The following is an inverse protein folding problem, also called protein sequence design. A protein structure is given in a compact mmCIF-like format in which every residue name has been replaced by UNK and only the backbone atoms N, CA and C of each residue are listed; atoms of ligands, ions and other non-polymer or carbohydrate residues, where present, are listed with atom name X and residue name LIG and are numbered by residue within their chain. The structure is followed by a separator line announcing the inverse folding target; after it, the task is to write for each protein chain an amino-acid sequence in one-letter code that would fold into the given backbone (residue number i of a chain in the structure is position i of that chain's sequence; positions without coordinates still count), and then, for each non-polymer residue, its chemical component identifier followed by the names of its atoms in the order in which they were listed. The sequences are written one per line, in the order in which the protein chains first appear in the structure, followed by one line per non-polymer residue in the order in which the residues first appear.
data_IF_147526460209
#
_entry.id   IF_147526460209
#
_cell.length_a   1.000
_cell.length_b   1.000
_cell.length_c   1.000
_cell.angle_alpha   90.00
_cell.angle_beta   90.00
_cell.angle_gamma   90.00
#
_symmetry.space_group_name_H-M   'P 1'
#
loop_
_entity.id
_entity.type
_entity.pdbx_description
1 polymer ?
#
# COMPACT_ATOMS: atom_id res chain seq x y z
N UNK A 1 6.81 -30.17 4.92
CA UNK A 1 5.16 -29.71 3.96
C UNK A 1 5.00 -28.10 4.47
N UNK A 2 4.85 -28.01 6.14
CA UNK A 2 4.49 -26.87 6.92
C UNK A 2 4.99 -25.62 5.75
N UNK A 3 6.23 -25.35 5.53
CA UNK A 3 6.94 -23.98 5.02
C UNK A 3 6.16 -23.84 3.94
N UNK A 4 6.19 -24.99 3.17
CA UNK A 4 6.05 -24.91 1.70
C UNK A 4 4.31 -24.25 1.93
N UNK A 5 3.86 -24.89 2.41
CA UNK A 5 2.26 -24.25 2.42
C UNK A 5 2.18 -22.78 3.29
N UNK A 6 2.97 -22.39 3.92
CA UNK A 6 3.27 -21.49 4.63
C UNK A 6 3.49 -20.09 3.05
N UNK A 7 4.47 -20.61 2.26
CA UNK A 7 4.68 -19.37 1.31
C UNK A 7 3.30 -19.60 0.39
N UNK A 8 2.94 -20.52 0.42
CA UNK A 8 1.70 -20.52 -0.68
C UNK A 8 0.75 -19.98 0.19
N UNK A 9 0.16 -19.36 0.96
CA UNK A 9 -0.92 -18.88 1.54
C UNK A 9 -0.83 -17.68 1.59
N UNK A 10 0.70 -17.25 2.44
CA UNK A 10 0.84 -16.07 2.34
C UNK A 10 1.30 -15.45 0.73
N UNK A 11 1.24 -16.02 -0.29
CA UNK A 11 1.37 -15.53 -1.45
C UNK A 11 -0.39 -15.36 -1.84
N UNK A 12 -0.82 -16.73 -1.75
CA UNK A 12 -2.34 -16.53 -2.02
C UNK A 12 -2.94 -15.07 -1.33
N UNK A 13 -2.75 -15.21 -0.32
CA UNK A 13 -2.87 -13.80 0.75
C UNK A 13 -3.00 -12.74 -0.01
N UNK A 14 -1.29 -12.45 -0.48
CA UNK A 14 -0.81 -11.10 -1.10
C UNK A 14 -1.59 -10.65 -2.08
N UNK A 15 -1.79 -11.46 -2.96
CA UNK A 15 -2.70 -11.56 -4.11
C UNK A 15 -3.86 -11.21 -4.17
N UNK A 16 -4.81 -11.64 -3.03
CA UNK A 16 -5.94 -11.26 -2.36
C UNK A 16 -6.12 -10.10 -1.61
N UNK A 17 -4.95 -9.62 -1.20
CA UNK A 17 -4.99 -8.28 -0.93
C UNK A 17 -5.22 -7.23 -1.40
N UNK A 18 -4.31 -7.85 -2.58
CA UNK A 18 -3.40 -6.44 -3.88
C UNK A 18 -4.88 -6.06 -4.34
N UNK A 19 -5.40 -7.30 -4.63
CA UNK A 19 -6.63 -7.62 -6.34
C UNK A 19 -7.82 -6.65 -5.34
N UNK A 20 -8.34 -6.74 -4.09
CA UNK A 20 -9.45 -6.40 -3.16
C UNK A 20 -9.56 -4.84 -3.06
N UNK A 21 -8.23 -4.21 -2.98
CA UNK A 21 -7.46 -2.91 -3.18
C UNK A 21 -7.54 -2.07 -3.84
N UNK A 22 -7.51 -2.99 -4.95
CA UNK A 22 -7.63 -2.17 -7.04
C UNK A 22 -8.93 -2.43 -7.25
N UNK A 23 -10.22 -3.43 -6.11
CA UNK A 23 -11.67 -3.42 -7.06
C UNK A 23 -11.76 -2.01 -5.77
N UNK A 24 -11.42 -1.71 -4.75
CA UNK A 24 -12.30 -1.39 -3.91
C UNK A 24 -11.72 0.84 -3.78
N UNK A 25 -10.73 0.81 -4.33
CA UNK A 25 -10.03 2.05 -4.16
C UNK A 25 -9.09 2.58 -5.39
N UNK A 26 -9.16 2.02 -6.61
CA UNK A 26 -9.31 2.64 -7.60
C UNK A 26 -10.34 3.48 -8.50
N UNK A 27 -9.77 4.61 -8.46
CA UNK A 27 -10.98 5.93 -9.15
C UNK A 27 -11.99 5.20 -10.19
N UNK A 28 -10.94 4.61 -10.91
CA UNK A 28 -11.27 3.52 -12.41
C UNK A 28 -12.30 2.58 -12.08
N UNK A 29 -12.12 1.91 -11.27
CA UNK A 29 -13.12 0.92 -10.59
C UNK A 29 -14.61 1.31 -9.51
N UNK A 30 -16.00 1.08 -10.33
CA UNK A 30 -17.37 1.56 -9.66
C UNK A 30 -17.63 0.44 -8.91
N UNK A 31 -17.44 0.27 -7.82
CA UNK A 31 -18.50 -0.78 -7.18
C UNK A 31 -19.58 -0.10 -6.87
N UNK A 32 -19.81 0.64 -6.05
CA UNK A 32 -20.68 1.63 -5.95
C UNK A 32 -22.12 2.18 -6.74
N UNK A 33 -23.83 1.98 -6.49
CA UNK A 33 -23.87 2.53 -7.31
C UNK A 33 -24.98 3.99 -7.31
N UNK A 34 -24.22 3.66 -6.30
CA UNK A 34 -24.32 5.49 -5.53
C UNK A 34 -23.96 6.66 -7.07
N UNK A 35 -23.11 6.26 -7.07
CA UNK A 35 -22.11 6.80 -7.80
C UNK A 35 -22.42 6.58 -9.50
N UNK A 36 -23.35 6.29 -9.40
CA UNK A 36 -24.01 5.71 -11.60
C UNK A 36 -24.66 7.18 -12.06
N UNK A 37 -24.58 8.27 -11.64
CA UNK A 37 -24.78 9.78 -12.01
C UNK A 37 -23.51 10.22 -12.36
N UNK A 38 -22.38 9.77 -12.01
CA UNK A 38 -20.93 11.17 -11.75
C UNK A 38 -20.05 10.00 -13.08
N UNK A 39 -20.26 11.13 -13.92
CA UNK A 39 -19.01 10.54 -15.32
C UNK A 39 -18.02 10.72 -14.79
N UNK A 40 -17.54 11.11 -13.91
CA UNK A 40 -15.67 12.13 -13.29
C UNK A 40 -15.64 13.55 -13.34
N UNK A 41 -15.29 13.94 -12.05
CA UNK A 41 -14.72 14.73 -12.28
C UNK A 41 -14.46 15.64 -10.50
N UNK A 42 -14.69 15.04 -9.55
CA UNK A 42 -14.00 15.45 -8.05
C UNK A 42 -13.79 14.42 -6.96
N UNK A 43 -12.53 13.56 -8.03
CA UNK A 43 -12.32 12.55 -6.96
C UNK A 43 -11.11 12.47 -6.24
N UNK A 44 -10.30 13.62 -6.29
CA UNK A 44 -9.00 14.43 -5.52
C UNK A 44 -9.09 13.55 -4.50
N UNK A 45 -9.63 13.51 -3.65
CA UNK A 45 -9.79 12.97 -2.14
C UNK A 45 -9.49 11.26 -2.47
N UNK A 46 -10.19 10.57 -3.32
CA UNK A 46 -10.16 9.43 -3.47
C UNK A 46 -8.55 9.00 -4.40
N UNK A 47 -8.39 9.49 -4.72
CA UNK A 47 -7.06 9.66 -5.52
C UNK A 47 -5.64 9.59 -4.96
N UNK A 48 -6.21 10.76 -3.80
CA UNK A 48 -4.93 11.22 -2.94
C UNK A 48 -4.79 9.69 -1.89
N UNK A 49 -5.87 9.18 -1.63
CA UNK A 49 -6.22 7.99 -0.68
C UNK A 49 -5.38 7.00 -1.25
N UNK A 50 -5.51 6.57 -2.62
CA UNK A 50 -5.04 5.62 -3.75
C UNK A 50 -3.37 5.85 -3.67
N UNK A 51 -3.42 7.20 -4.00
CA UNK A 51 -1.93 7.45 -4.15
C UNK A 51 -0.98 7.80 -2.85
N UNK A 52 -1.45 8.00 -1.75
CA UNK A 52 -0.84 8.07 -0.75
C UNK A 52 -1.34 7.19 0.07
N UNK A 53 -0.70 6.34 0.12
CA UNK A 53 -0.87 4.71 1.25
C UNK A 53 0.25 5.19 2.38
N UNK A 54 -0.49 4.57 3.76
CA UNK A 54 -0.53 4.79 4.98
C UNK A 54 1.20 4.71 5.21
N UNK A 55 1.49 3.41 4.73
CA UNK A 55 2.75 3.21 4.82
C UNK A 55 3.96 4.12 4.38
N UNK A 56 3.69 4.49 3.02
CA UNK A 56 4.10 5.72 2.64
C UNK A 56 3.79 6.85 2.71
N UNK A 57 2.79 7.27 3.87
CA UNK A 57 2.85 9.00 4.23
C UNK A 57 3.65 8.65 5.44
N UNK A 58 3.86 7.26 6.36
CA UNK A 58 4.78 7.27 7.62
C UNK A 58 6.17 7.19 7.06
N UNK A 59 6.46 6.43 6.14
CA UNK A 59 7.79 6.27 5.56
C UNK A 59 8.38 7.78 5.10
N UNK A 60 7.00 8.75 4.70
CA UNK A 60 8.03 9.94 4.11
C UNK A 60 8.39 10.99 5.02
N UNK A 61 8.27 10.71 6.50
CA UNK A 61 8.48 11.92 7.42
C UNK A 61 9.94 10.83 8.05
N UNK A 62 10.79 9.96 7.71
CA UNK A 62 11.61 9.65 8.01
C UNK A 62 13.03 9.72 7.17
N UNK A 63 13.93 10.08 7.71
CA UNK A 63 15.07 9.93 6.88
C UNK A 63 15.10 8.67 5.92
N UNK A 64 15.65 8.41 4.53
CA UNK A 64 15.65 7.64 3.61
C UNK A 64 16.98 6.74 4.11
N UNK A 65 16.92 6.03 5.15
CA UNK A 65 17.85 4.82 6.04
C UNK A 65 17.03 3.68 5.88
N UNK A 66 17.74 2.98 5.05
CA UNK A 66 17.21 1.31 4.73
C UNK A 66 17.41 0.46 6.38
N UNK A 67 18.66 0.74 6.80
CA UNK A 67 18.58 0.29 8.15
C UNK A 67 19.01 1.14 9.55
N UNK A 68 18.45 2.14 10.00
CA UNK A 68 19.48 2.99 10.88
C UNK A 68 20.08 2.63 11.77
N UNK A 69 19.46 1.36 12.31
CA UNK A 69 20.28 0.96 13.29
C UNK A 69 21.64 0.45 13.11
N UNK A 70 21.94 -0.44 11.79
CA UNK A 70 23.19 -0.76 11.09
C UNK A 70 24.37 0.44 10.54
N UNK A 71 23.14 1.35 9.91
CA UNK A 71 23.98 2.72 9.79
C UNK A 71 24.89 3.44 10.91
N UNK A 72 23.79 3.80 11.65
CA UNK A 72 24.23 3.98 12.96
C UNK A 72 25.39 3.35 13.70
N UNK A 73 25.22 1.90 13.61
CA UNK A 73 26.44 1.28 13.62
C UNK A 73 27.69 1.35 13.26
N UNK A 74 27.80 1.41 12.01
CA UNK A 74 28.98 1.99 11.12
C UNK A 74 29.41 3.56 11.07
N UNK A 75 28.87 4.42 11.37
CA UNK A 75 28.77 5.50 10.85
C UNK A 75 29.26 6.48 12.55
N UNK A 76 29.18 5.46 13.59
CA UNK A 76 30.08 6.04 14.80
C UNK A 76 31.35 5.78 15.10
N UNK A 77 31.90 7.06 14.74
CA UNK A 77 33.30 7.20 15.36
C UNK A 77 33.07 7.53 16.86
N UNK A 78 33.19 6.34 17.86
CA UNK A 78 33.31 6.96 19.28
C UNK A 78 32.36 7.16 19.73
#
# INVERSE_FOLDING_TARGET
VYPLMAAMTFVTGMCVFQLTRNMLLNPDVRINKAHRTMAVLENEEEGERYAKHGLRKFLRQRPPEIMPSINRFFSRTE
#
